data_IF_545339213893
#
_entry.id   IF_545339213893
#
_cell.length_a   1.000
_cell.length_b   1.000
_cell.length_c   1.000
_cell.angle_alpha   90.00
_cell.angle_beta   90.00
_cell.angle_gamma   90.00
#
_symmetry.space_group_name_H-M   'P 1'
#
loop_
_entity.id
_entity.type
_entity.pdbx_description
1 polymer ?
#
# COMPACT_ATOMS: atom_id res chain seq x y z
N UNK A 1 24.24 -59.07 0.63
CA UNK A 1 24.37 -57.90 2.19
C UNK A 1 24.68 -56.36 1.69
N UNK A 2 24.31 -55.65 0.85
CA UNK A 2 24.66 -54.13 0.86
C UNK A 2 23.66 -53.24 1.04
N UNK A 3 23.63 -52.52 2.33
CA UNK A 3 22.83 -51.15 2.52
C UNK A 3 23.18 -50.09 1.86
N UNK A 4 22.82 -49.63 0.82
CA UNK A 4 23.02 -48.39 0.04
C UNK A 4 22.15 -47.11 0.63
N UNK A 5 22.90 -46.72 1.69
CA UNK A 5 22.66 -45.69 2.35
C UNK A 5 22.23 -43.90 1.10
N UNK A 6 20.70 -43.67 1.09
CA UNK A 6 20.09 -42.37 0.10
C UNK A 6 20.61 -41.28 0.94
N UNK A 7 21.80 -41.02 0.54
CA UNK A 7 21.92 -39.48 1.26
C UNK A 7 20.63 -38.88 0.66
N UNK A 8 19.56 -38.49 0.92
CA UNK A 8 18.80 -37.23 0.82
C UNK A 8 19.84 -36.07 0.38
N UNK A 9 19.40 -35.96 -0.70
CA UNK A 9 19.98 -34.54 -1.64
C UNK A 9 19.15 -33.30 -0.83
N UNK A 10 19.67 -32.62 0.10
CA UNK A 10 18.80 -31.08 0.37
C UNK A 10 19.06 -30.18 -1.22
N UNK A 11 18.49 -30.22 -1.46
CA UNK A 11 18.41 -29.19 -2.67
C UNK A 11 18.07 -28.26 -1.82
N UNK A 12 19.45 -27.34 -1.80
CA UNK A 12 19.37 -26.36 -0.77
C UNK A 12 18.63 -24.92 -1.74
N UNK A 13 18.03 -24.59 -0.79
CA UNK A 13 16.82 -22.87 -1.86
C UNK A 13 18.49 -22.11 -2.64
N UNK A 14 18.17 -21.58 -3.53
CA UNK A 14 19.19 -20.74 -4.36
C UNK A 14 19.53 -19.53 -3.53
N UNK A 15 21.11 -19.16 -3.83
CA UNK A 15 21.60 -17.79 -2.89
C UNK A 15 20.58 -16.67 -3.01
N UNK A 16 20.08 -16.54 -4.51
CA UNK A 16 19.44 -14.69 -4.47
C UNK A 16 17.94 -15.38 -4.25
N UNK A 17 17.55 -16.58 -4.36
CA UNK A 17 16.08 -16.46 -3.41
C UNK A 17 16.34 -16.39 -1.77
N UNK A 18 17.52 -16.87 -0.90
CA UNK A 18 17.55 -16.80 0.33
C UNK A 18 17.70 -14.91 0.71
N UNK A 19 18.56 -14.34 -0.19
CA UNK A 19 18.49 -12.74 -0.18
C UNK A 19 17.19 -12.14 -0.15
N UNK A 20 16.23 -12.47 -1.09
CA UNK A 20 15.13 -12.34 -1.70
C UNK A 20 14.12 -12.41 -0.12
N UNK A 21 14.03 -13.55 0.36
CA UNK A 21 12.96 -13.92 1.54
C UNK A 21 13.30 -13.26 3.05
N UNK A 22 14.91 -13.18 2.94
CA UNK A 22 15.58 -12.15 4.19
C UNK A 22 14.94 -10.49 4.09
N UNK A 23 15.66 -10.33 2.76
CA UNK A 23 14.93 -8.90 2.30
C UNK A 23 13.32 -8.60 2.50
N UNK A 24 12.03 -9.91 2.32
CA UNK A 24 10.71 -9.70 2.34
C UNK A 24 10.66 -9.83 4.07
N UNK A 25 11.26 -10.17 4.17
CA UNK A 25 10.69 -10.56 6.50
C UNK A 25 11.37 -9.50 6.88
N UNK A 26 12.45 -8.62 6.36
CA UNK A 26 12.67 -7.03 6.73
C UNK A 26 11.83 -6.31 6.48
N UNK A 27 11.00 -5.98 5.31
CA UNK A 27 10.60 -5.34 4.94
C UNK A 27 8.57 -5.64 5.40
N UNK A 28 8.69 -6.80 5.97
CA UNK A 28 7.48 -7.19 6.70
C UNK A 28 7.44 -7.00 8.34
N UNK A 29 8.60 -6.87 8.89
CA UNK A 29 9.15 -6.06 10.04
C UNK A 29 8.76 -5.01 10.29
N UNK A 30 9.24 -4.26 9.00
CA UNK A 30 9.29 -2.79 9.24
C UNK A 30 7.89 -2.30 8.89
N UNK A 31 6.80 -3.04 8.31
CA UNK A 31 5.31 -2.50 7.96
C UNK A 31 5.03 -2.91 9.72
N UNK A 32 5.29 -3.82 9.97
CA UNK A 32 4.64 -3.91 11.40
C UNK A 32 5.38 -2.96 12.43
N UNK A 33 6.35 -2.53 12.71
CA UNK A 33 6.91 -1.45 13.34
C UNK A 33 6.44 -0.20 13.03
N UNK A 34 6.43 0.46 11.71
CA UNK A 34 5.71 1.20 11.09
C UNK A 34 4.31 1.83 11.56
N UNK A 35 3.66 0.66 11.16
CA UNK A 35 2.12 0.78 10.82
C UNK A 35 1.67 0.17 12.39
N UNK A 36 2.24 0.16 13.61
CA UNK A 36 1.98 -0.37 14.69
C UNK A 36 1.29 1.22 15.60
N UNK A 37 0.12 0.90 16.23
CA UNK A 37 -0.42 1.91 17.54
C UNK A 37 0.64 2.58 18.36
N UNK A 38 1.50 1.79 18.64
CA UNK A 38 2.58 2.22 19.91
C UNK A 38 3.46 3.10 19.34
N UNK A 39 3.68 3.25 17.99
CA UNK A 39 4.94 3.85 17.41
C UNK A 39 6.06 3.59 18.13
N UNK A 40 6.41 2.24 18.11
CA UNK A 40 7.99 2.29 18.67
C UNK A 40 8.92 2.61 17.74
N UNK A 41 9.88 3.37 18.56
CA UNK A 41 11.22 3.43 17.51
C UNK A 41 11.55 2.67 16.38
N UNK A 42 11.60 2.91 15.38
CA UNK A 42 11.90 1.97 14.06
C UNK A 42 13.42 2.26 14.16
N UNK A 43 14.28 1.03 14.62
CA UNK A 43 15.58 0.76 14.72
C UNK A 43 16.31 -0.34 14.18
N UNK A 44 17.12 -0.33 13.28
CA UNK A 44 17.50 -1.54 13.01
C UNK A 44 17.42 -2.95 13.50
N UNK A 45 18.00 -2.45 14.85
CA UNK A 45 17.96 -3.53 16.36
C UNK A 45 16.39 -4.15 16.21
N UNK A 46 15.24 -3.30 16.09
CA UNK A 46 14.32 -3.41 16.62
C UNK A 46 13.55 -3.94 15.37
N UNK A 47 13.82 -3.63 14.22
CA UNK A 47 13.45 -4.77 12.98
C UNK A 47 14.17 -6.10 12.96
N UNK A 48 15.13 -5.75 13.40
CA UNK A 48 16.26 -7.58 13.07
C UNK A 48 15.65 -8.10 14.49
N UNK A 49 15.36 -7.73 14.99
CA UNK A 49 14.94 -8.64 16.39
C UNK A 49 13.55 -9.14 15.77
N UNK A 50 12.46 -8.15 15.20
CA UNK A 50 10.64 -8.59 14.85
C UNK A 50 10.86 -9.63 13.59
N UNK A 51 11.83 -9.30 12.49
CA UNK A 51 12.00 -10.32 11.55
C UNK A 51 13.16 -11.59 11.87
N UNK A 52 13.54 -11.85 13.06
CA UNK A 52 14.71 -12.92 13.55
C UNK A 52 15.71 -13.06 12.85
N UNK A 53 16.40 -11.86 12.15
CA UNK A 53 17.89 -11.95 11.58
C UNK A 53 18.60 -11.21 12.71
N UNK A 54 19.73 -11.15 12.05
CA UNK A 54 20.89 -10.00 12.67
C UNK A 54 21.25 -9.20 11.91
N UNK A 55 21.61 -7.74 12.41
CA UNK A 55 22.19 -6.53 11.71
C UNK A 55 23.14 -6.83 10.45
N UNK A 56 23.99 -7.91 10.76
CA UNK A 56 24.34 -8.27 9.53
C UNK A 56 23.46 -8.33 8.09
N UNK A 57 22.48 -9.45 8.05
CA UNK A 57 21.74 -9.12 7.03
C UNK A 57 20.71 -8.56 6.76
N UNK A 58 20.08 -7.28 7.53
CA UNK A 58 19.69 -5.96 7.43
C UNK A 58 20.85 -5.22 6.55
N UNK A 59 22.07 -4.81 6.49
CA UNK A 59 23.04 -4.64 6.04
C UNK A 59 23.70 -5.10 4.59
N UNK A 60 22.89 -6.50 4.26
CA UNK A 60 23.58 -6.69 3.21
C UNK A 60 22.00 -6.58 2.29
N UNK A 61 20.98 -5.88 2.65
CA UNK A 61 20.13 -6.02 2.33
C UNK A 61 19.77 -4.10 1.86
N UNK A 62 19.74 -3.57 3.02
CA UNK A 62 19.99 -1.85 2.69
C UNK A 62 21.38 -0.82 3.26
N UNK A 63 21.64 0.03 2.90
CA UNK A 63 22.68 0.44 3.16
C UNK A 63 22.18 1.25 4.40
N UNK A 64 21.07 1.89 4.95
CA UNK A 64 20.86 2.64 5.97
C UNK A 64 19.01 2.42 6.18
N UNK A 65 18.89 2.92 7.64
CA UNK A 65 18.06 3.08 7.60
C UNK A 65 16.65 3.63 7.04
N UNK A 66 17.15 4.82 6.15
CA UNK A 66 16.73 5.57 6.16
C UNK A 66 15.84 4.66 4.37
N UNK A 67 17.10 4.03 3.73
CA UNK A 67 16.96 3.24 2.59
C UNK A 67 15.70 2.39 3.07
N UNK A 68 15.77 1.42 3.94
CA UNK A 68 15.13 0.23 5.12
C UNK A 68 13.30 1.26 4.84
N UNK A 69 13.36 2.29 5.44
CA UNK A 69 11.81 3.16 5.50
C UNK A 69 11.54 3.36 4.33
N UNK A 70 11.63 3.85 3.27
CA UNK A 70 11.76 4.07 1.89
C UNK A 70 10.98 3.08 1.57
N UNK A 71 11.66 1.74 1.73
CA UNK A 71 11.55 0.73 0.45
C UNK A 71 10.36 -0.10 1.33
N UNK A 72 9.90 0.16 2.74
CA UNK A 72 8.73 -0.55 3.35
C UNK A 72 7.70 0.74 3.14
N UNK A 73 7.50 1.87 2.72
CA UNK A 73 6.79 2.70 2.30
C UNK A 73 6.15 2.54 1.09
N UNK A 74 7.36 2.05 -0.34
CA UNK A 74 7.19 1.85 -1.19
C UNK A 74 6.39 0.08 -1.88
N UNK A 75 7.19 -0.77 -0.33
CA UNK A 75 5.93 -1.98 -1.31
C UNK A 75 4.38 -1.74 -0.88
N UNK A 76 4.13 -1.33 0.51
CA UNK A 76 3.12 -0.85 0.59
C UNK A 76 2.23 -0.09 -0.17
N UNK A 77 2.76 1.03 -1.30
CA UNK A 77 2.24 1.59 -2.17
C UNK A 77 2.51 0.71 -3.35
N UNK A 78 3.09 0.31 -3.56
CA UNK A 78 2.93 -1.32 -5.01
C UNK A 78 1.91 -1.65 -4.41
N UNK A 79 1.76 -2.48 -3.55
CA UNK A 79 0.40 -3.46 -2.79
C UNK A 79 -1.06 -2.59 -3.49
N UNK A 80 -0.93 -1.45 -2.86
CA UNK A 80 -2.18 -0.64 -3.13
C UNK A 80 -2.84 -0.12 -4.47
N UNK A 81 -1.60 -0.05 -5.29
CA UNK A 81 -1.15 0.25 -6.42
C UNK A 81 -1.87 -1.33 -7.32
N UNK A 82 -1.27 -2.23 -6.85
CA UNK A 82 -1.69 -3.22 -8.10
C UNK A 82 -2.99 -3.49 -7.38
N UNK A 83 -3.70 -3.53 -6.32
CA UNK A 83 -5.01 -3.77 -5.73
C UNK A 83 -6.08 -2.84 -6.39
N UNK A 84 -5.36 -1.60 -6.95
CA UNK A 84 -6.33 -0.68 -7.59
C UNK A 84 -6.49 -1.31 -9.02
N UNK A 85 -5.39 -1.61 -9.51
CA UNK A 85 -4.61 -1.68 -10.35
C UNK A 85 -5.73 -2.98 -11.23
N UNK A 86 -5.82 -4.21 -10.34
CA UNK A 86 -7.24 -5.02 -10.94
C UNK A 86 -8.44 -5.43 -10.86
N UNK A 87 -8.63 -3.83 -10.18
CA UNK A 87 -10.04 -4.11 -9.61
C UNK A 87 -10.71 -3.52 -11.20
N UNK A 88 -12.41 -4.27 -11.47
CA UNK A 88 -13.12 -3.75 -12.78
C UNK A 88 -14.11 -2.75 -12.78
N UNK A 89 -14.22 -3.04 -11.22
CA UNK A 89 -15.30 -1.86 -10.72
C UNK A 89 -15.11 -1.01 -9.74
N UNK A 90 -15.52 0.44 -9.50
CA UNK A 90 -15.35 0.92 -8.16
C UNK A 90 -15.72 0.64 -7.19
N UNK A 91 -17.00 -0.52 -6.91
CA UNK A 91 -17.41 -1.11 -6.03
C UNK A 91 -15.90 -1.66 -5.24
N UNK A 92 -15.70 -2.60 -6.35
CA UNK A 92 -14.76 -3.88 -6.10
C UNK A 92 -13.42 -3.29 -5.86
N UNK A 93 -12.96 -1.92 -6.69
CA UNK A 93 -11.85 -1.42 -5.88
C UNK A 93 -11.79 -0.42 -4.52
N UNK A 94 -12.92 0.04 -4.45
CA UNK A 94 -13.20 0.31 -2.60
C UNK A 94 -12.63 -0.50 -1.47
N UNK A 95 -13.80 -1.96 -2.25
CA UNK A 95 -13.77 -3.27 -0.58
C UNK A 95 -12.35 -3.43 -1.26
N UNK A 96 -11.93 -3.89 -1.87
CA UNK A 96 -10.36 -4.68 -2.07
C UNK A 96 -9.30 -3.65 -0.94
N UNK A 97 -9.48 -2.40 -1.45
CA UNK A 97 -8.38 -1.31 -0.87
C UNK A 97 -9.16 -1.12 0.80
N UNK A 98 -10.46 -1.51 1.32
CA UNK A 98 -10.71 -1.23 2.86
C UNK A 98 -9.93 -2.57 2.96
N UNK A 99 -9.96 -3.97 2.55
CA UNK A 99 -9.96 -5.11 2.88
C UNK A 99 -7.94 -5.01 3.03
N UNK A 100 -7.51 -4.31 2.05
CA UNK A 100 -6.08 -4.25 2.48
C UNK A 100 -5.66 -3.22 3.67
N UNK A 101 -6.23 -2.17 3.76
CA UNK A 101 -5.98 -0.73 4.56
C UNK A 101 -6.83 -0.96 5.79
N UNK A 102 -7.75 -0.87 5.67
CA UNK A 102 -8.37 -1.25 6.97
C UNK A 102 -8.82 -1.91 7.78
N UNK A 103 -9.34 -3.13 7.27
CA UNK A 103 -8.99 -4.39 7.62
C UNK A 103 -7.97 -5.17 8.35
N UNK A 104 -6.70 -4.73 7.68
CA UNK A 104 -5.36 -4.86 7.96
C UNK A 104 -4.67 -3.25 8.48
N UNK A 105 -5.44 -2.83 9.60
CA UNK A 105 -4.83 -1.46 9.49
C UNK A 105 -3.39 -0.85 9.98
N UNK A 106 -2.39 -2.03 9.75
CA UNK A 106 -0.79 -1.57 10.13
C UNK A 106 -0.84 -1.06 8.67
N UNK A 107 -1.02 -1.73 7.46
CA UNK A 107 -0.75 -0.88 6.38
C UNK A 107 -1.06 0.28 5.70
N UNK A 108 -2.66 0.50 6.52
CA UNK A 108 -3.58 1.68 6.19
C UNK A 108 -2.33 2.61 6.87
N UNK A 109 -2.06 2.19 8.23
CA UNK A 109 -0.89 3.29 8.88
C UNK A 109 -0.04 3.86 7.72
N UNK A 110 0.60 2.80 7.78
CA UNK A 110 2.01 3.25 6.77
C UNK A 110 1.66 4.04 5.37
N UNK A 111 0.37 3.68 5.00
CA UNK A 111 0.21 4.30 3.74
C UNK A 111 -0.14 5.83 3.99
N UNK A 112 -1.01 5.89 5.45
CA UNK A 112 -1.86 7.05 5.02
C UNK A 112 -1.25 7.95 6.10
N UNK A 113 -0.74 7.31 7.70
CA UNK A 113 -0.43 8.46 8.34
C UNK A 113 1.33 8.15 8.49
N UNK A 114 2.19 7.46 7.93
CA UNK A 114 3.78 7.41 8.41
C UNK A 114 4.19 8.30 7.68
N UNK A 115 3.62 9.46 6.75
CA UNK A 115 4.38 10.18 5.96
C UNK A 115 4.48 11.33 6.80
N UNK A 116 3.18 11.64 7.94
CA UNK A 116 3.13 12.79 8.35
C UNK A 116 4.19 12.59 9.68
N UNK A 117 4.38 11.72 10.24
CA UNK A 117 5.36 11.46 11.34
C UNK A 117 6.82 10.84 11.36
N UNK A 118 6.93 11.02 10.07
CA UNK A 118 8.54 10.04 9.77
C UNK A 118 8.73 10.79 8.43
N UNK A 119 9.84 11.94 8.97
CA UNK A 119 10.32 12.85 8.01
C UNK A 119 10.80 12.15 6.59
N UNK A 120 11.45 11.12 6.90
CA UNK A 120 12.12 10.66 5.10
C UNK A 120 10.60 10.45 4.36
N UNK A 121 9.76 10.02 5.06
CA UNK A 121 8.11 9.61 4.14
C UNK A 121 7.52 10.73 3.51
N UNK A 122 7.66 12.00 4.08
CA UNK A 122 7.21 13.54 3.54
C UNK A 122 7.48 13.28 2.26
N UNK A 123 8.69 13.03 1.60
CA UNK A 123 8.87 13.10 -0.10
C UNK A 123 8.16 12.33 -0.84
N UNK A 124 8.68 10.53 -0.19
CA UNK A 124 8.69 9.34 -0.86
C UNK A 124 6.87 9.41 -0.96
N UNK A 125 5.49 10.64 0.38
CA UNK A 125 4.60 10.42 -0.27
C UNK A 125 4.23 11.22 -1.19
N UNK A 126 4.55 12.28 -1.48
CA UNK A 126 4.59 13.19 -2.52
C UNK A 126 5.18 12.81 -3.83
N UNK A 127 6.10 11.87 -3.93
CA UNK A 127 6.26 11.01 -5.06
C UNK A 127 5.53 9.89 -5.55
N UNK A 128 4.92 9.41 -4.81
CA UNK A 128 3.61 8.39 -5.17
C UNK A 128 2.28 8.82 -5.38
N UNK A 129 2.06 10.11 -4.64
CA UNK A 129 0.75 10.57 -5.03
C UNK A 129 0.39 10.96 -6.55
N UNK A 130 1.32 11.11 -7.54
CA UNK A 130 1.20 11.04 -8.61
C UNK A 130 0.58 9.77 -9.61
N UNK A 131 1.16 8.86 -9.31
CA UNK A 131 0.64 7.49 -9.66
C UNK A 131 -0.65 7.11 -8.83
N UNK A 132 -0.64 7.47 -8.21
CA UNK A 132 -2.24 7.14 -8.01
C UNK A 132 -3.04 8.23 -8.56
N UNK A 133 -3.04 9.34 -9.04
CA UNK A 133 -3.77 9.96 -9.79
C UNK A 133 -3.83 9.86 -11.12
N UNK A 134 -2.84 9.26 -11.20
CA UNK A 134 -2.70 8.91 -12.90
C UNK A 134 -3.48 7.73 -13.24
N UNK A 135 -3.23 6.83 -12.15
CA UNK A 135 -4.22 5.63 -12.32
C UNK A 135 -5.51 5.70 -12.72
N UNK A 136 -6.37 6.73 -11.00
CA UNK A 136 -7.38 7.17 -11.55
C UNK A 136 -8.21 8.13 -12.11
N UNK A 137 -7.24 8.88 -13.17
CA UNK A 137 -7.18 9.35 -14.66
C UNK A 137 -7.61 8.63 -15.57
N UNK A 138 -6.97 7.55 -16.06
CA UNK A 138 -6.76 6.46 -16.60
C UNK A 138 -8.56 5.46 -16.77
N UNK A 139 -8.81 5.31 -15.40
CA UNK A 139 -10.15 4.79 -15.28
C UNK A 139 -10.97 5.73 -15.46
N UNK A 140 -11.48 6.90 -15.98
CA UNK A 140 -11.89 8.15 -16.11
C UNK A 140 -12.49 8.21 -17.71
N UNK A 141 -11.74 7.05 -18.04
CA UNK A 141 -11.75 7.64 -20.06
C UNK A 141 -12.51 8.16 -20.77
N UNK A 142 -13.91 7.82 -20.18
CA UNK A 142 -15.49 8.08 -20.40
C UNK A 142 -15.40 9.69 -20.59
N UNK A 143 -14.62 10.53 -20.00
CA UNK A 143 -14.81 12.09 -19.69
C UNK A 143 -13.64 12.53 -21.12
N UNK A 144 -13.98 13.06 -22.11
CA UNK A 144 -13.35 13.13 -23.10
C UNK A 144 -12.24 14.32 -22.96
N UNK A 145 -12.30 14.91 -21.59
CA UNK A 145 -11.16 16.08 -21.35
C UNK A 145 -10.39 15.66 -20.38
N UNK A 146 -9.13 15.66 -20.88
CA UNK A 146 -7.94 15.07 -20.06
C UNK A 146 -7.75 15.97 -18.72
N UNK A 147 -7.57 17.17 -19.13
CA UNK A 147 -7.55 18.38 -18.04
C UNK A 147 -8.65 18.14 -16.59
N UNK A 148 -9.72 17.82 -17.21
CA UNK A 148 -11.10 17.55 -16.53
C UNK A 148 -11.11 16.46 -15.20
N UNK A 149 -10.69 15.32 -16.08
CA UNK A 149 -10.15 14.01 -16.35
C UNK A 149 -9.23 13.91 -14.77
N UNK A 150 -7.97 15.01 -14.86
CA UNK A 150 -6.78 15.09 -13.64
C UNK A 150 -7.47 15.72 -12.45
N UNK A 151 -8.42 16.94 -12.92
CA UNK A 151 -8.43 17.64 -11.95
C UNK A 151 -9.70 16.72 -10.78
N UNK A 152 -10.39 16.03 -11.74
CA UNK A 152 -11.67 14.67 -10.96
C UNK A 152 -10.77 13.76 -9.85
N UNK A 153 -9.51 13.09 -10.93
CA UNK A 153 -8.35 12.39 -9.79
C UNK A 153 -8.13 12.37 -9.24
N UNK A 154 -7.65 14.32 -8.92
CA UNK A 154 -7.05 14.38 -7.93
C UNK A 154 -7.67 14.68 -6.95
N UNK A 155 -8.53 15.64 -7.09
CA UNK A 155 -9.83 15.84 -5.97
C UNK A 155 -10.68 14.58 -5.05
N UNK A 156 -10.51 13.41 -5.88
CA UNK A 156 -10.91 12.07 -5.69
C UNK A 156 -10.03 11.74 -4.61
N UNK A 157 -8.78 11.34 -5.45
CA UNK A 157 -7.35 10.84 -4.46
C UNK A 157 -7.23 11.41 -3.23
N UNK A 158 -7.45 13.18 -3.30
CA UNK A 158 -7.24 13.31 -2.51
C UNK A 158 -8.46 13.36 -1.07
N UNK A 159 -9.52 13.72 -1.60
CA UNK A 159 -10.94 13.69 -0.79
C UNK A 159 -10.84 11.85 -0.06
N UNK A 160 -10.24 10.90 -0.92
CA UNK A 160 -10.19 9.76 -0.41
C UNK A 160 -9.22 9.14 0.62
N UNK A 161 -8.05 10.07 0.20
CA UNK A 161 -6.87 9.89 1.34
C UNK A 161 -7.19 10.27 2.56
N UNK A 162 -8.24 11.64 2.57
CA UNK A 162 -8.49 12.65 3.78
C UNK A 162 -9.81 11.58 4.36
N UNK A 163 -10.46 10.90 3.72
CA UNK A 163 -11.55 9.89 4.34
C UNK A 163 -11.22 8.35 5.22
N UNK A 164 -9.99 8.15 4.58
CA UNK A 164 -9.04 7.02 4.92
C UNK A 164 -8.75 7.29 6.57
N UNK A 165 -8.13 8.56 6.15
CA UNK A 165 -7.11 8.86 7.07
C UNK A 165 -8.12 8.93 8.91
N UNK A 166 -9.27 9.94 8.36
CA UNK A 166 -10.06 9.79 9.50
C UNK A 166 -10.44 8.60 9.56
N UNK A 167 -10.92 7.30 8.58
CA UNK A 167 -11.62 6.29 9.40
C UNK A 167 -11.02 5.42 10.35
N UNK A 168 -9.05 5.48 10.34
CA UNK A 168 -8.31 5.07 10.70
C UNK A 168 -8.19 5.09 12.13
N UNK A 169 -8.38 6.51 12.22
CA UNK A 169 -8.44 7.10 13.54
C UNK A 169 -9.52 7.67 13.69
N UNK A 170 -10.23 6.84 13.43
CA UNK A 170 -11.85 6.60 14.52
C UNK A 170 -12.32 7.74 14.30
N UNK A 171 -12.55 8.74 13.77
CA UNK A 171 -12.91 10.06 13.55
C UNK A 171 -13.91 10.20 12.97
N UNK A 172 -14.97 9.04 12.37
CA UNK A 172 -15.75 8.77 11.94
C UNK A 172 -17.10 8.42 12.40
N UNK A 173 -17.03 7.48 13.17
CA UNK A 173 -17.84 6.94 13.75
C UNK A 173 -18.54 6.17 13.05
N UNK A 174 -18.28 5.77 11.48
CA UNK A 174 -18.95 4.99 10.43
C UNK A 174 -18.74 3.54 10.66
N UNK A 175 -20.05 2.65 10.40
CA UNK A 175 -19.49 1.36 9.81
C UNK A 175 -18.68 1.16 8.95
N UNK A 176 -18.44 0.07 8.64
CA UNK A 176 -17.47 -0.46 7.75
C UNK A 176 -18.27 -0.44 6.75
N UNK A 177 -19.71 -0.43 6.04
CA UNK A 177 -21.15 -0.44 5.35
C UNK A 177 -20.71 1.06 4.84
N UNK A 178 -21.24 1.69 5.82
CA UNK A 178 -21.29 2.98 5.41
C UNK A 178 -20.18 3.82 4.76
N UNK A 179 -19.19 3.28 5.66
CA UNK A 179 -18.12 3.83 4.82
C UNK A 179 -17.59 3.56 3.49
N UNK A 180 -17.64 1.78 3.04
CA UNK A 180 -17.56 1.46 1.68
C UNK A 180 -18.53 2.27 0.83
N UNK A 181 -19.85 2.27 1.21
CA UNK A 181 -21.27 2.92 0.31
C UNK A 181 -20.69 4.36 0.15
N UNK A 182 -20.49 4.86 1.18
CA UNK A 182 -19.40 6.59 0.69
C UNK A 182 -18.55 6.83 -0.10
N UNK A 183 -17.76 5.97 0.11
CA UNK A 183 -16.55 5.82 -1.02
C UNK A 183 -16.67 5.61 -2.29
N UNK A 184 -16.92 4.19 -2.71
CA UNK A 184 -17.96 4.51 -3.96
C UNK A 184 -19.10 5.63 -4.44
N UNK A 185 -20.25 6.21 -3.49
CA UNK A 185 -20.89 7.24 -4.24
C UNK A 185 -19.84 8.38 -4.48
N UNK A 186 -19.03 8.31 -3.67
CA UNK A 186 -18.46 9.98 -4.24
C UNK A 186 -17.55 9.77 -5.14
N UNK A 187 -17.24 8.21 -5.83
CA UNK A 187 -16.56 8.15 -7.05
C UNK A 187 -17.39 8.49 -8.36
N UNK A 188 -19.03 8.22 -8.21
CA UNK A 188 -19.78 8.39 -8.65
C UNK A 188 -20.17 9.61 -9.47
N UNK A 189 -20.58 10.55 -8.13
CA UNK A 189 -21.64 11.20 -8.19
C UNK A 189 -20.50 12.76 -8.43
N UNK A 190 -18.94 12.64 -7.97
CA UNK A 190 -18.14 13.35 -8.87
C UNK A 190 -17.83 13.37 -10.30
N UNK A 191 -18.01 12.09 -11.02
CA UNK A 191 -17.81 11.88 -12.41
C UNK A 191 -18.78 11.79 -13.17
N UNK A 192 -19.85 11.62 -12.79
CA UNK A 192 -21.13 11.23 -13.30
C UNK A 192 -21.83 12.79 -13.88
N UNK A 193 -21.48 13.85 -13.69
CA UNK A 193 -21.41 15.12 -14.28
C UNK A 193 -21.19 15.57 -15.65
N UNK A 194 -19.83 14.93 -15.99
CA UNK A 194 -18.94 15.02 -17.11
C UNK A 194 -19.49 13.77 -17.82
N UNK A 195 -19.76 12.73 -17.12
CA UNK A 195 -19.82 11.43 -18.28
C UNK A 195 -20.81 11.67 -19.40
N UNK A 196 -20.48 11.52 -20.71
CA UNK A 196 -21.56 11.68 -21.85
C UNK A 196 -23.15 10.88 -21.73
N UNK A 197 -23.94 11.41 -21.66
CA UNK A 197 -25.44 10.21 -21.58
C UNK A 197 -24.87 9.73 -22.71
N UNK A 198 -25.19 8.04 -22.65
CA UNK A 198 -25.72 7.88 -23.73
C UNK A 198 -26.79 8.06 -24.96
N UNK A 199 -26.35 8.50 -25.90
CA UNK A 199 -27.28 9.15 -27.29
C UNK A 199 -28.38 8.14 -27.07
N UNK A 200 -29.80 8.53 -26.94
CA UNK A 200 -30.29 8.18 -27.15
C UNK A 200 -31.06 8.32 -28.55
N UNK A 201 -30.01 7.85 -29.73
CA UNK A 201 -30.67 7.94 -31.28
C UNK A 201 -31.91 6.39 -31.25
#
# INVERSE_FOLDING_TARGET
MESGQRRGRWTGVPLGDRLALRRDNLIAAGVQLLGSDSRPALTVRAVCRKAALTERYFYESFSDRDEFVRAVYDDVCTRAMNTLTTANTPREAVEKFVELMVDDPVRGRVLLLAPAVEPILTRSGAEWMPNFIELLQRKLSRIGDPVLQKMIATSLVGGLSGLFTAYLNEQLGATRKQFIDYCVNMLYITAAPYVPSPDLG
#
